data_IF_833166686539
#
_entry.id   IF_833166686539
#
_cell.length_a   1.000
_cell.length_b   1.000
_cell.length_c   1.000
_cell.angle_alpha   90.00
_cell.angle_beta   90.00
_cell.angle_gamma   90.00
#
_symmetry.space_group_name_H-M   'P 1'
#
loop_
_entity.id
_entity.type
_entity.pdbx_description
1 polymer ?
#
# COMPACT_ATOMS: atom_id res chain seq x y z
N UNK A 1 9.98 25.13 -1.65
CA UNK A 1 10.58 25.92 -2.50
C UNK A 1 10.68 25.67 -4.05
N UNK A 2 10.27 25.62 -5.11
CA UNK A 2 10.31 25.12 -6.54
C UNK A 2 11.05 23.37 -6.55
N UNK A 3 10.29 22.52 -6.14
CA UNK A 3 10.76 21.16 -6.08
C UNK A 3 10.11 20.58 -7.53
N UNK A 4 11.20 20.02 -8.45
CA UNK A 4 10.76 19.34 -9.73
C UNK A 4 11.16 17.79 -9.51
N UNK A 5 10.32 17.42 -9.60
CA UNK A 5 10.46 15.41 -9.56
C UNK A 5 9.52 14.27 -10.58
N UNK A 6 10.70 13.82 -11.11
CA UNK A 6 10.26 12.57 -11.99
C UNK A 6 10.44 11.44 -11.12
N UNK A 7 9.26 10.60 -11.25
CA UNK A 7 9.21 9.34 -10.80
C UNK A 7 9.13 8.35 -12.01
N UNK A 8 9.86 7.54 -11.95
CA UNK A 8 10.19 6.37 -13.05
C UNK A 8 9.46 5.35 -12.72
N UNK A 9 8.31 4.85 -13.81
CA UNK A 9 7.68 3.53 -13.82
C UNK A 9 8.17 2.69 -13.10
N UNK A 10 8.97 2.61 -13.12
CA UNK A 10 9.89 0.72 -12.37
C UNK A 10 11.19 1.61 -11.51
N UNK A 11 11.56 1.05 -10.48
CA UNK A 11 12.28 1.22 -9.75
C UNK A 11 12.29 1.99 -7.93
N UNK A 12 13.37 2.44 -7.14
CA UNK A 12 12.94 2.98 -5.93
C UNK A 12 13.58 4.55 -5.95
N UNK A 13 12.76 5.26 -6.35
CA UNK A 13 13.11 7.05 -5.64
C UNK A 13 13.46 7.24 -4.33
N UNK A 14 14.23 7.15 -4.04
CA UNK A 14 14.83 8.01 -2.34
C UNK A 14 15.01 9.18 -2.45
N UNK A 15 13.92 9.68 -1.18
CA UNK A 15 13.73 11.30 -1.07
C UNK A 15 14.21 11.21 0.56
N UNK A 16 15.08 11.88 0.08
CA UNK A 16 16.70 12.10 1.92
C UNK A 16 16.26 13.72 2.35
N UNK A 17 15.86 13.95 3.14
CA UNK A 17 16.59 15.11 4.60
C UNK A 17 16.08 15.24 5.28
N UNK A 18 16.18 16.02 6.30
CA UNK A 18 16.39 16.62 7.48
C UNK A 18 14.68 16.31 7.84
N UNK A 19 14.01 16.38 8.96
CA UNK A 19 13.02 16.45 9.41
C UNK A 19 11.94 17.89 9.22
N UNK A 20 11.10 18.01 9.02
CA UNK A 20 10.73 19.52 8.60
C UNK A 20 10.96 20.17 7.32
N UNK A 21 11.77 19.05 6.17
CA UNK A 21 11.70 19.84 4.79
C UNK A 21 10.74 19.20 4.43
N UNK A 22 9.62 19.14 4.07
CA UNK A 22 8.09 18.84 3.59
C UNK A 22 8.14 17.80 2.71
N UNK A 23 8.95 16.88 3.27
CA UNK A 23 9.24 15.19 2.62
C UNK A 23 7.85 14.77 2.35
N UNK A 24 7.17 14.04 3.67
CA UNK A 24 5.64 14.07 3.96
C UNK A 24 4.76 14.89 3.23
N UNK A 25 4.81 15.96 3.04
CA UNK A 25 3.86 16.89 2.39
C UNK A 25 3.81 16.55 0.95
N UNK A 26 4.98 15.93 0.19
CA UNK A 26 5.26 15.94 -0.85
C UNK A 26 4.30 14.36 -1.24
N UNK A 27 4.83 13.52 -0.44
CA UNK A 27 3.77 12.71 -0.59
C UNK A 27 2.41 12.60 -0.29
N UNK A 28 1.69 13.39 0.08
CA UNK A 28 0.71 13.43 0.11
C UNK A 28 0.41 14.88 -0.99
N UNK A 29 0.81 15.31 -1.30
CA UNK A 29 0.15 16.33 -2.16
C UNK A 29 0.26 15.47 -3.70
N UNK A 30 1.51 14.25 -3.78
CA UNK A 30 1.35 12.91 -4.40
C UNK A 30 0.04 12.33 -5.08
N UNK A 31 -0.28 12.26 -3.70
CA UNK A 31 -1.66 11.62 -3.03
C UNK A 31 -3.13 12.39 -3.79
N UNK A 32 -2.56 13.85 -3.89
CA UNK A 32 -4.18 14.52 -4.07
C UNK A 32 -4.58 14.56 -2.42
N UNK A 33 -4.04 14.53 -1.06
CA UNK A 33 -4.73 14.69 -0.32
C UNK A 33 -4.95 16.41 -0.49
N UNK A 34 -3.98 17.30 -0.71
CA UNK A 34 -4.15 18.83 -1.03
C UNK A 34 -3.55 19.12 -2.82
N UNK A 35 -4.09 19.98 -2.96
CA UNK A 35 -3.37 20.96 -4.19
C UNK A 35 -2.33 21.59 -3.77
N UNK A 36 -1.19 21.86 -5.29
CA UNK A 36 -0.29 22.84 -4.56
C UNK A 36 -0.13 23.91 -4.97
N UNK A 37 -0.19 24.66 -3.95
CA UNK A 37 -0.17 26.39 -4.45
C UNK A 37 0.30 27.22 -5.66
N UNK A 38 1.14 26.38 -6.21
CA UNK A 38 1.82 26.37 -7.50
C UNK A 38 2.30 25.25 -8.03
N UNK A 39 2.40 25.41 -9.35
CA UNK A 39 3.39 24.18 -10.27
C UNK A 39 2.12 23.40 -10.55
N UNK A 40 2.34 21.70 -11.28
CA UNK A 40 1.30 20.87 -11.89
C UNK A 40 2.05 19.48 -11.12
N UNK A 41 1.11 18.99 -11.10
CA UNK A 41 1.40 17.46 -10.58
C UNK A 41 0.88 16.81 -11.70
N UNK A 42 1.48 15.52 -12.36
CA UNK A 42 0.87 14.74 -13.60
C UNK A 42 1.07 13.41 -12.98
N UNK A 43 -0.13 12.88 -13.20
CA UNK A 43 0.18 11.14 -13.40
C UNK A 43 0.06 10.76 -14.89
N UNK A 44 1.16 9.99 -15.37
CA UNK A 44 0.81 9.61 -17.12
C UNK A 44 0.79 10.89 -17.80
N UNK A 45 1.45 11.71 -17.45
CA UNK A 45 1.27 12.97 -18.90
C UNK A 45 -0.11 13.58 -18.51
N UNK A 46 -1.05 12.87 -17.45
CA UNK A 46 -2.62 13.65 -17.49
C UNK A 46 -2.59 14.23 -15.90
N UNK A 47 -2.87 15.68 -15.80
CA UNK A 47 -2.39 16.69 -14.86
C UNK A 47 -3.92 15.77 -13.28
N UNK A 48 -2.62 15.37 -12.53
CA UNK A 48 -3.76 15.26 -11.60
C UNK A 48 -5.16 15.15 -10.84
N UNK A 49 -5.14 16.60 -11.24
CA UNK A 49 -6.77 17.39 -10.88
C UNK A 49 -7.87 16.46 -12.15
N UNK A 50 -7.18 16.29 -12.82
CA UNK A 50 -8.25 15.72 -14.52
C UNK A 50 -8.43 13.95 -14.02
N UNK A 51 -7.62 13.58 -13.28
CA UNK A 51 -7.70 12.04 -12.97
C UNK A 51 -9.08 11.59 -12.28
N UNK A 52 -9.34 10.58 -13.07
CA UNK A 52 -10.62 10.20 -12.12
C UNK A 52 -10.08 9.66 -10.90
N UNK A 53 -10.94 9.88 -9.81
CA UNK A 53 -10.45 9.56 -8.56
C UNK A 53 -10.44 8.07 -8.44
N UNK A 54 -11.78 7.74 -9.01
CA UNK A 54 -11.11 6.24 -8.61
C UNK A 54 -10.06 5.04 -9.30
N UNK A 55 -10.10 6.01 -10.44
CA UNK A 55 -8.73 5.06 -11.33
C UNK A 55 -7.62 5.42 -10.51
N UNK A 56 -7.62 7.02 -10.03
CA UNK A 56 -6.13 7.40 -9.02
C UNK A 56 -5.90 5.93 -7.65
N UNK A 57 -7.23 5.81 -7.12
CA UNK A 57 -7.12 5.18 -6.11
C UNK A 57 -6.22 3.69 -6.43
N UNK A 58 -6.87 2.96 -7.96
CA UNK A 58 -6.28 2.00 -7.84
C UNK A 58 -4.63 1.99 -8.22
N UNK A 59 -4.57 2.87 -8.77
CA UNK A 59 -2.62 2.96 -9.39
C UNK A 59 -1.82 3.78 -8.35
N UNK A 60 -2.66 4.13 -6.85
CA UNK A 60 -1.72 5.35 -6.15
C UNK A 60 -1.90 4.20 -4.52
N UNK A 61 -0.83 4.29 -3.96
CA UNK A 61 -1.26 3.72 -2.56
C UNK A 61 -0.05 4.44 -1.72
N UNK A 62 -0.79 4.29 -0.48
CA UNK A 62 0.75 5.10 0.49
C UNK A 62 0.68 4.15 1.81
N UNK A 63 2.04 3.92 2.12
CA UNK A 63 1.84 3.65 3.61
C UNK A 63 2.74 4.38 4.48
N UNK A 64 2.15 5.36 5.64
CA UNK A 64 2.46 6.29 6.40
C UNK A 64 3.42 5.82 7.73
N UNK A 65 3.99 6.88 8.12
CA UNK A 65 5.35 6.27 9.19
C UNK A 65 4.26 5.90 10.04
N UNK A 66 3.00 5.22 11.01
CA UNK A 66 2.21 5.21 11.64
C UNK A 66 1.02 4.13 10.59
N UNK A 67 0.78 2.95 10.98
CA UNK A 67 0.57 1.75 10.25
C UNK A 67 -1.02 1.66 11.45
N UNK A 68 -1.87 1.79 10.78
CA UNK A 68 -3.39 1.88 11.74
C UNK A 68 -3.85 0.39 11.29
N UNK A 69 -4.68 -0.31 12.20
CA UNK A 69 -5.37 -1.41 12.10
C UNK A 69 -6.37 -0.91 12.86
N UNK A 70 -7.82 -1.62 12.30
CA UNK A 70 -9.13 -1.03 12.27
C UNK A 70 -9.25 -2.29 13.30
N UNK A 71 -10.33 -1.76 14.79
CA UNK A 71 -10.61 -3.32 15.54
C UNK A 71 -11.44 -4.46 14.62
N UNK A 72 -11.15 -5.43 14.86
CA UNK A 72 -11.47 -6.97 14.34
C UNK A 72 -9.65 -7.58 13.62
N UNK A 73 -10.17 -8.56 13.05
CA UNK A 73 -9.45 -9.66 12.94
C UNK A 73 -8.33 -8.85 11.98
N UNK A 74 -7.24 -9.81 11.79
CA UNK A 74 -5.99 -9.78 10.83
C UNK A 74 -6.54 -9.73 9.36
N UNK A 75 -7.45 -10.73 9.22
CA UNK A 75 -8.59 -11.07 7.72
C UNK A 75 -8.96 -9.56 7.38
N UNK A 76 -9.95 -9.19 8.25
CA UNK A 76 -10.61 -8.02 8.15
C UNK A 76 -10.11 -6.76 7.64
N UNK A 77 -9.12 -6.89 8.61
CA UNK A 77 -7.54 -5.48 8.36
C UNK A 77 -7.16 -5.45 6.81
N UNK A 78 -6.95 -7.22 6.42
CA UNK A 78 -6.22 -7.22 5.25
C UNK A 78 -6.89 -6.83 3.88
N UNK A 79 -8.56 -7.74 4.08
CA UNK A 79 -9.71 -7.33 3.13
C UNK A 79 -10.27 -6.08 2.73
N UNK A 80 -9.59 -4.83 3.71
CA UNK A 80 -9.96 -3.49 3.64
C UNK A 80 -9.32 -3.25 2.03
N UNK A 81 -7.77 -3.98 1.82
CA UNK A 81 -6.92 -3.64 0.41
C UNK A 81 -7.66 -4.17 -0.65
N UNK A 82 -8.98 -4.89 -0.54
CA UNK A 82 -9.10 -5.54 -1.73
C UNK A 82 -10.60 -4.86 -1.92
N UNK A 83 -10.80 -4.28 -1.00
CA UNK A 83 -12.71 -3.57 -1.27
C UNK A 83 -12.52 -2.22 -2.65
N UNK A 84 -11.90 -1.72 -2.28
CA UNK A 84 -11.77 -0.30 -3.00
C UNK A 84 -11.46 -0.80 -5.06
N UNK A 85 -10.68 -2.40 -5.21
CA UNK A 85 -10.78 -2.18 -6.56
C UNK A 85 -12.42 -3.16 -7.26
N UNK A 86 -13.11 -3.54 -6.83
CA UNK A 86 -14.71 -3.96 -7.45
C UNK A 86 -15.85 -2.77 -7.37
N UNK A 87 -15.85 -1.82 -7.11
CA UNK A 87 -16.90 -0.44 -6.58
C UNK A 87 -17.29 -0.08 -7.99
N UNK A 88 -16.18 -0.27 -9.01
CA UNK A 88 -16.60 0.62 -10.87
C UNK A 88 -16.28 -0.25 -11.92
N UNK A 89 -16.91 -0.87 -12.47
CA UNK A 89 -17.03 -1.49 -13.47
C UNK A 89 -18.24 -1.90 -14.10
N UNK A 90 -19.52 -1.55 -13.81
CA UNK A 90 -20.30 -1.26 -14.93
C UNK A 90 -20.40 -0.59 -16.29
N UNK A 91 -19.13 -1.11 -16.82
CA UNK A 91 -19.13 -0.05 -17.97
C UNK A 91 -17.86 -0.35 -19.11
N UNK A 92 -18.12 -1.30 -19.93
CA UNK A 92 -17.24 -1.63 -20.94
C UNK A 92 -16.19 -0.74 -21.26
N UNK A 93 -14.97 -1.56 -21.08
CA UNK A 93 -14.23 -1.75 -22.16
C UNK A 93 -13.14 -2.48 -22.09
N UNK A 94 -12.98 -3.34 -23.47
CA UNK A 94 -12.24 -4.47 -23.47
C UNK A 94 -10.60 -4.16 -23.89
N UNK A 95 -9.91 -4.05 -22.28
CA UNK A 95 -8.32 -3.36 -22.81
C UNK A 95 -7.56 -4.58 -22.21
N UNK A 96 -6.78 -5.68 -22.94
CA UNK A 96 -6.10 -6.55 -22.39
C UNK A 96 -4.91 -5.58 -22.06
N UNK A 97 -4.37 -5.66 -20.19
CA UNK A 97 -3.65 -5.63 -19.77
C UNK A 97 -3.48 -6.92 -18.40
N UNK A 98 -2.20 -8.06 -18.79
CA UNK A 98 -1.79 -8.90 -17.93
C UNK A 98 -0.86 -8.52 -16.85
N UNK A 99 -1.58 -7.99 -16.02
CA UNK A 99 -1.43 -7.71 -14.44
C UNK A 99 -2.11 -8.36 -13.69
N UNK A 100 -1.58 -9.19 -12.84
CA UNK A 100 -2.35 -10.65 -12.21
C UNK A 100 -2.95 -9.34 -10.97
N UNK A 101 -4.05 -8.91 -11.22
CA UNK A 101 -4.87 -8.41 -10.10
C UNK A 101 -5.22 -9.81 -9.10
N UNK A 102 -4.70 -9.60 -8.13
CA UNK A 102 -4.45 -10.40 -7.52
C UNK A 102 -5.97 -10.68 -6.40
N UNK A 103 -6.71 -9.66 -6.54
CA UNK A 103 -8.16 -9.77 -5.71
C UNK A 103 -9.41 -9.82 -6.75
N UNK A 104 -8.87 -9.62 -7.85
CA UNK A 104 -10.61 -9.87 -9.10
C UNK A 104 -10.52 -11.14 -9.92
N UNK A 105 -9.89 -12.15 -9.04
CA UNK A 105 -10.11 -13.58 -9.33
C UNK A 105 -11.60 -14.10 -8.76
N UNK A 106 -12.32 -13.90 -7.99
CA UNK A 106 -13.25 -14.45 -7.29
C UNK A 106 -14.42 -13.84 -7.24
N UNK A 107 -15.01 -13.27 -8.25
CA UNK A 107 -16.09 -12.58 -8.48
C UNK A 107 -16.67 -13.73 -9.35
N UNK A 108 -16.75 -14.77 -9.66
CA UNK A 108 -17.94 -15.75 -10.55
C UNK A 108 -18.74 -16.40 -10.35
N UNK A 109 -20.11 -15.80 -8.98
CA UNK A 109 -20.86 -16.92 -8.92
C UNK A 109 -21.59 -16.47 -7.76
N UNK A 110 -21.94 -15.56 -7.43
CA UNK A 110 -23.65 -15.30 -7.03
C UNK A 110 -24.33 -14.59 -7.40
N UNK A 111 -25.67 -15.05 -8.25
CA UNK A 111 -26.69 -14.04 -8.49
C UNK A 111 -27.54 -13.72 -6.84
N UNK A 112 -27.66 -12.48 -6.16
CA UNK A 112 -28.87 -12.52 -5.39
C UNK A 112 -29.09 -10.97 -4.92
N UNK A 113 -29.97 -10.08 -5.35
CA UNK A 113 -30.34 -8.95 -4.45
C UNK A 113 -30.27 -8.99 -3.38
N UNK A 114 -29.26 -8.20 -2.24
CA UNK A 114 -29.66 -7.52 -1.43
C UNK A 114 -28.74 -6.66 -1.04
N UNK A 115 -29.24 -5.29 -0.60
CA UNK A 115 -28.28 -4.15 -0.24
C UNK A 115 -28.33 -3.91 1.11
N UNK A 116 -27.60 -4.59 1.67
CA UNK A 116 -27.15 -5.14 3.20
C UNK A 116 -26.19 -5.82 3.87
N UNK A 117 -24.44 -5.89 3.01
CA UNK A 117 -23.93 -6.63 3.72
C UNK A 117 -22.54 -5.79 4.17
N UNK A 118 -22.58 -6.41 5.39
CA UNK A 118 -22.20 -5.47 6.71
C UNK A 118 -20.09 -5.93 6.00
N UNK A 119 -19.11 -5.04 6.51
CA UNK A 119 -18.08 -4.88 6.16
C UNK A 119 -17.17 -6.67 6.69
N UNK A 120 -17.84 -7.20 7.20
CA UNK A 120 -17.55 -8.33 7.93
C UNK A 120 -17.83 -9.80 7.11
N UNK A 121 -19.01 -9.77 5.74
CA UNK A 121 -19.19 -10.76 4.95
C UNK A 121 -18.18 -10.41 3.88
N UNK A 122 -17.64 -9.31 3.56
CA UNK A 122 -16.76 -9.39 2.22
C UNK A 122 -14.90 -9.86 2.67
N UNK A 123 -14.45 -9.56 4.03
CA UNK A 123 -13.64 -10.38 4.87
C UNK A 123 -13.88 -11.76 4.41
N UNK A 124 -14.88 -12.35 4.53
CA UNK A 124 -14.84 -13.98 4.80
C UNK A 124 -14.72 -14.43 2.36
N UNK A 125 -15.07 -13.83 2.05
CA UNK A 125 -15.02 -13.83 0.02
C UNK A 125 -13.36 -13.96 -0.34
N UNK A 126 -12.66 -12.88 0.33
CA UNK A 126 -11.26 -13.54 -0.09
C UNK A 126 -10.70 -14.59 0.34
N UNK A 127 -9.71 -15.88 -0.57
CA UNK A 127 -9.25 -16.50 -0.55
C UNK A 127 -8.06 -16.88 0.27
N UNK A 128 -8.34 -17.58 1.40
CA UNK A 128 -7.03 -17.55 2.33
C UNK A 128 -5.62 -17.51 2.35
N UNK A 129 -5.47 -18.58 0.40
CA UNK A 129 -4.11 -18.40 -0.19
C UNK A 129 -3.83 -16.85 -0.45
N UNK A 130 -4.79 -16.23 -0.87
CA UNK A 130 -4.64 -14.42 -1.71
C UNK A 130 -3.71 -13.93 -0.18
N UNK A 131 -4.93 -14.22 0.98
CA UNK A 131 -4.05 -13.45 1.89
C UNK A 131 -2.94 -13.95 2.72
N UNK A 132 -2.44 -15.47 2.61
CA UNK A 132 -1.25 -15.88 3.28
C UNK A 132 -0.57 -15.35 2.27
N UNK A 133 -0.07 -15.53 0.75
CA UNK A 133 0.75 -15.18 0.01
C UNK A 133 1.20 -13.65 0.46
N UNK A 134 0.20 -12.62 0.33
CA UNK A 134 0.37 -11.48 0.47
C UNK A 134 1.33 -11.18 1.74
N UNK A 135 0.71 -11.93 3.06
CA UNK A 135 1.28 -11.77 4.26
C UNK A 135 2.67 -12.68 4.09
N UNK A 136 2.90 -13.56 3.05
CA UNK A 136 4.65 -14.20 2.71
C UNK A 136 5.18 -13.25 2.59
N UNK A 137 4.67 -12.55 1.28
CA UNK A 137 5.39 -11.45 0.61
C UNK A 137 5.82 -10.25 1.77
N UNK A 138 5.19 -10.00 2.85
CA UNK A 138 5.30 -8.46 3.19
C UNK A 138 5.98 -9.78 4.96
N UNK A 139 6.20 -10.88 5.08
CA UNK A 139 7.09 -11.15 6.04
C UNK A 139 6.49 -11.23 7.17
N UNK A 140 5.13 -11.84 6.93
CA UNK A 140 4.24 -11.94 7.96
C UNK A 140 3.23 -13.26 8.38
N UNK A 141 3.81 -13.78 7.00
CA UNK A 141 3.32 -15.32 7.68
C UNK A 141 3.48 -16.16 8.75
N UNK A 142 4.89 -16.26 9.15
CA UNK A 142 5.05 -16.85 10.38
C UNK A 142 4.26 -16.65 11.58
N UNK A 143 4.31 -14.98 11.46
CA UNK A 143 3.98 -14.56 12.95
C UNK A 143 2.34 -14.70 12.87
N UNK A 144 1.70 -14.54 11.55
CA UNK A 144 0.26 -14.92 12.19
C UNK A 144 -0.04 -16.28 12.11
N UNK A 145 0.85 -17.47 11.53
CA UNK A 145 0.37 -18.89 11.74
C UNK A 145 0.40 -18.95 13.40
N UNK A 146 1.79 -18.39 14.41
CA UNK A 146 1.93 -18.53 15.53
C UNK A 146 1.22 -18.02 16.29
N UNK A 147 -0.12 -16.66 15.85
CA UNK A 147 -1.19 -16.42 16.69
C UNK A 147 -1.88 -17.85 16.87
N UNK A 148 -3.06 -17.77 18.04
CA UNK A 148 -3.83 -19.05 18.29
C UNK A 148 -5.14 -19.22 17.30
N UNK A 149 -5.32 -18.33 16.75
CA UNK A 149 -6.81 -17.78 15.66
C UNK A 149 -5.86 -17.39 14.67
N UNK A 150 -5.04 -17.77 13.96
CA UNK A 150 -4.30 -16.84 12.69
C UNK A 150 -4.80 -15.53 12.36
N UNK A 151 -5.74 -15.68 10.73
CA UNK A 151 -6.03 -15.05 10.34
C UNK A 151 -7.08 -14.00 11.16
N UNK A 152 -7.76 -14.72 12.02
CA UNK A 152 -8.97 -14.19 12.62
C UNK A 152 -8.47 -13.97 14.08
N UNK A 153 -7.30 -13.45 14.21
CA UNK A 153 -7.04 -12.98 15.78
C UNK A 153 -7.48 -11.56 15.55
N UNK A 154 -8.18 -11.44 16.79
CA UNK A 154 -8.49 -10.07 16.91
C UNK A 154 -7.23 -8.86 17.15
N UNK A 155 -6.77 -8.01 16.40
CA UNK A 155 -5.67 -7.16 16.50
C UNK A 155 -5.68 -6.48 17.55
N UNK A 156 -7.50 -5.84 18.44
CA UNK A 156 -7.57 -4.83 19.32
C UNK A 156 -7.74 -3.79 18.69
N UNK A 157 -7.98 -2.39 19.28
CA UNK A 157 -8.25 -1.04 19.46
C UNK A 157 -6.94 -0.71 18.44
N UNK A 158 -7.38 0.02 17.58
CA UNK A 158 -5.77 0.58 16.81
C UNK A 158 -4.69 -0.19 17.04
N UNK A 159 -4.91 -1.79 16.79
CA UNK A 159 -3.90 -2.80 16.50
C UNK A 159 -2.81 -2.69 18.20
N UNK A 160 -3.87 -2.73 18.74
CA UNK A 160 -2.78 -2.73 20.58
C UNK A 160 -2.40 -3.77 21.22
N UNK A 161 -2.92 -4.72 20.60
CA UNK A 161 -2.08 -6.18 20.92
C UNK A 161 -0.70 -6.50 19.70
N UNK A 162 -0.19 -6.06 18.99
CA UNK A 162 0.29 -6.12 17.94
C UNK A 162 1.70 -4.94 18.23
N UNK A 163 2.83 -5.01 17.88
CA UNK A 163 3.97 -4.90 18.08
C UNK A 163 3.49 -3.52 16.71
N UNK A 164 4.62 -2.43 16.92
CA UNK A 164 4.39 -1.79 15.77
C UNK A 164 5.26 -2.23 14.58
N UNK A 165 6.32 -2.91 14.66
CA UNK A 165 7.11 -3.71 13.80
C UNK A 165 6.11 -5.07 12.80
N UNK A 166 5.13 -5.77 13.72
CA UNK A 166 4.04 -6.46 13.44
C UNK A 166 2.82 -5.55 12.79
N UNK A 167 2.88 -4.70 13.07
CA UNK A 167 1.22 -3.78 12.39
C UNK A 167 1.87 -2.68 11.02
N UNK A 168 3.47 -3.12 10.62
CA UNK A 168 4.00 -2.52 9.52
C UNK A 168 4.27 -3.50 8.64
N UNK A 169 4.51 -5.20 8.82
CA UNK A 169 4.13 -6.31 8.22
C UNK A 169 2.85 -6.20 7.50
N UNK A 170 1.62 -6.24 8.31
CA UNK A 170 0.32 -6.02 8.02
C UNK A 170 0.02 -5.09 7.03
N UNK A 171 0.31 -3.65 7.03
CA UNK A 171 0.34 -2.96 6.39
C UNK A 171 0.75 -3.10 5.24
N UNK A 172 2.17 -3.42 5.21
CA UNK A 172 2.72 -4.12 3.76
C UNK A 172 2.49 -4.99 3.07
N UNK A 173 1.51 -6.21 4.09
CA UNK A 173 0.77 -7.07 3.07
C UNK A 173 -0.50 -6.59 2.24
N UNK A 174 -1.19 -5.31 2.87
CA UNK A 174 -2.03 -4.84 1.92
C UNK A 174 -1.34 -3.90 0.82
N UNK A 175 -0.30 -3.64 1.31
CA UNK A 175 0.23 -3.33 -0.10
C UNK A 175 0.66 -4.54 -1.20
N UNK A 176 0.69 -5.22 -0.95
CA UNK A 176 0.82 -6.42 -2.05
C UNK A 176 -0.43 -6.82 -2.54
N UNK A 177 -1.73 -6.76 -1.93
CA UNK A 177 -2.60 -7.04 -1.78
C UNK A 177 -3.50 -6.21 -3.12
N UNK A 178 -3.37 -4.70 -2.71
CA UNK A 178 -3.40 -3.58 -3.70
C UNK A 178 -3.02 -3.43 -5.27
N UNK A 179 -2.06 -4.12 -4.97
CA UNK A 179 -1.19 -4.65 -6.17
C UNK A 179 -0.96 -2.99 -7.55
N UNK A 180 -0.58 -1.37 -6.16
CA UNK A 180 -0.84 -0.33 -7.06
C UNK A 180 0.23 -0.53 -8.05
N UNK A 181 0.80 0.60 -9.08
CA UNK A 181 1.37 0.74 -9.67
C UNK A 181 2.19 1.99 -9.22
N UNK A 182 1.52 2.52 -8.58
CA UNK A 182 2.58 3.87 -7.45
C UNK A 182 2.68 3.17 -5.83
N UNK A 183 3.93 3.07 -5.27
CA UNK A 183 3.37 2.93 -4.10
C UNK A 183 4.64 4.16 -3.14
N UNK A 184 4.31 4.71 -2.42
CA UNK A 184 4.39 5.60 -1.81
C UNK A 184 4.35 5.25 -0.03
N UNK A 185 6.24 5.43 0.45
CA UNK A 185 6.48 4.84 1.69
C UNK A 185 7.24 6.16 2.47
N UNK A 186 6.54 6.44 3.31
CA UNK A 186 6.48 7.51 3.89
C UNK A 186 6.96 7.30 6.02
N UNK A 187 8.72 7.22 5.76
CA UNK A 187 9.47 6.54 7.26
C UNK A 187 8.89 5.24 7.18
N UNK A 188 8.87 4.51 6.19
CA UNK A 188 8.79 3.34 6.85
C UNK A 188 8.76 2.00 7.86
N UNK A 189 10.40 2.32 8.43
CA UNK A 189 11.72 1.97 9.26
C UNK A 189 11.77 2.55 10.41
N UNK A 190 11.39 4.08 10.71
CA UNK A 190 11.88 5.31 11.36
C UNK A 190 11.65 4.44 12.87
N UNK A 191 10.59 3.32 12.88
CA UNK A 191 10.54 2.94 14.54
C UNK A 191 10.87 1.44 14.73
N UNK A 192 11.66 1.00 13.86
CA UNK A 192 11.97 -0.39 13.89
C UNK A 192 13.62 -0.80 14.66
N UNK A 193 13.80 -2.08 14.86
CA UNK A 193 14.78 -2.52 15.14
C UNK A 193 15.53 -2.64 13.52
N UNK A 194 16.95 -2.88 14.02
CA UNK A 194 18.16 -3.52 12.55
C UNK A 194 17.20 -4.67 11.82
N UNK A 195 16.83 -5.69 12.67
CA UNK A 195 16.44 -6.72 11.92
C UNK A 195 14.57 -6.78 11.18
N UNK A 196 14.20 -6.11 12.00
CA UNK A 196 12.71 -5.63 10.85
C UNK A 196 12.64 -4.51 9.99
N UNK A 197 14.01 -3.77 10.01
CA UNK A 197 14.35 -2.63 9.07
C UNK A 197 14.51 -3.39 7.34
N UNK A 198 15.33 -4.44 8.07
CA UNK A 198 15.75 -5.14 6.97
C UNK A 198 14.58 -6.37 6.06
N UNK A 199 13.74 -6.38 6.96
CA UNK A 199 12.92 -7.43 6.20
C UNK A 199 11.80 -5.89 5.54
N UNK A 200 11.07 -5.25 5.98
CA UNK A 200 10.88 -4.16 5.49
C UNK A 200 11.24 -3.59 3.95
N UNK A 201 12.50 -3.48 4.30
CA UNK A 201 13.39 -2.84 3.10
C UNK A 201 13.19 -4.26 1.75
N UNK A 202 13.94 -5.53 2.40
CA UNK A 202 13.41 -6.49 1.32
C UNK A 202 11.95 -6.80 0.78
N UNK A 203 11.01 -6.47 1.48
CA UNK A 203 9.51 -6.33 0.97
C UNK A 203 9.67 -5.52 0.18
N UNK A 204 9.86 -4.08 0.39
CA UNK A 204 9.86 -2.65 -0.67
C UNK A 204 10.22 -3.12 -2.20
N UNK A 205 11.68 -3.91 -1.78
CA UNK A 205 12.44 -3.96 -2.89
C UNK A 205 11.37 -5.23 -3.97
N UNK A 206 10.83 -5.98 -3.45
CA UNK A 206 10.22 -7.15 -4.32
C UNK A 206 9.09 -6.36 -4.70
N UNK A 207 8.37 -5.06 -3.83
CA UNK A 207 7.44 -4.59 -4.85
C UNK A 207 8.02 -3.52 -5.92
N UNK A 208 9.25 -3.23 -5.69
CA UNK A 208 9.86 -2.89 -6.94
C UNK A 208 10.01 -3.44 -8.06
N UNK A 209 10.52 -4.31 -7.88
CA UNK A 209 10.80 -5.91 -8.98
C UNK A 209 10.29 -6.33 -9.59
N UNK A 210 8.49 -6.51 -9.00
CA UNK A 210 7.28 -6.74 -9.32
C UNK A 210 6.93 -5.51 -10.58
N UNK A 211 7.08 -4.40 -10.76
CA UNK A 211 6.85 -3.31 -11.66
C UNK A 211 6.65 -2.11 -11.37
N UNK A 212 6.45 -2.09 -9.83
CA UNK A 212 5.77 -0.46 -9.11
C UNK A 212 6.64 0.29 -8.90
N UNK A 213 6.21 1.75 -9.29
CA UNK A 213 7.12 2.77 -9.20
C UNK A 213 7.39 2.79 -7.32
N UNK A 214 8.17 2.81 -6.89
CA UNK A 214 8.04 3.14 -5.21
C UNK A 214 8.71 4.40 -5.73
N UNK A 215 8.24 5.67 -4.39
CA UNK A 215 9.03 6.91 -3.91
C UNK A 215 8.75 6.13 -2.14
N UNK A 216 10.36 6.35 -2.02
CA UNK A 216 10.81 5.55 -0.64
C UNK A 216 11.30 7.37 0.11
N UNK A 217 10.43 7.81 1.11
CA UNK A 217 10.99 8.79 2.22
C UNK A 217 11.83 8.80 3.89
N UNK A 218 13.11 8.82 3.50
CA UNK A 218 13.88 8.28 5.01
C UNK A 218 14.55 9.58 5.25
N UNK A 219 15.11 9.74 6.11
CA UNK A 219 16.15 10.42 6.52
C UNK A 219 17.41 9.58 6.84
N UNK A 220 17.29 8.11 7.20
CA UNK A 220 18.52 6.71 7.44
C UNK A 220 18.94 6.30 6.43
N UNK A 221 20.24 6.96 5.94
CA UNK A 221 21.31 6.12 5.12
C UNK A 221 20.80 5.27 4.91
N UNK A 222 20.46 4.10 6.00
CA UNK A 222 20.19 2.50 5.85
C UNK A 222 19.40 2.31 4.77
N UNK A 223 18.10 3.01 5.17
CA UNK A 223 17.11 2.92 4.24
C UNK A 223 17.16 3.34 2.88
N UNK A 224 17.91 4.16 2.75
CA UNK A 224 18.31 5.16 1.30
C UNK A 224 19.59 3.67 0.97
N UNK A 225 19.84 3.03 0.98
CA UNK A 225 20.48 2.07 0.10
C UNK A 225 19.93 1.22 -0.88
N UNK A 226 18.57 0.62 -0.98
CA UNK A 226 17.67 0.30 -1.71
C UNK A 226 17.34 1.35 -2.54
N UNK A 227 17.48 2.52 -2.68
CA UNK A 227 16.99 3.52 -3.71
C UNK A 227 17.94 3.42 -5.22
N UNK A 228 17.46 3.29 -6.12
CA UNK A 228 18.16 3.49 -7.44
C UNK A 228 18.48 5.18 -7.88
N UNK A 229 17.79 5.59 -7.30
CA UNK A 229 17.98 7.49 -7.37
C UNK A 229 17.51 8.12 -6.13
N UNK A 230 18.35 8.95 -5.67
CA UNK A 230 18.09 9.93 -4.24
C UNK A 230 17.59 11.50 -4.73
N UNK A 231 16.61 11.90 -4.39
CA UNK A 231 16.40 13.37 -4.49
C UNK A 231 16.75 13.56 -2.68
N UNK A 232 18.03 14.88 -2.71
CA UNK A 232 18.08 15.29 -1.44
C UNK A 232 17.58 16.55 -1.05
N UNK A 233 16.42 16.73 -0.07
CA UNK A 233 16.05 17.96 0.31
C UNK A 233 16.71 18.77 1.18
#
# INVERSE_FOLDING_TARGET
DHVSLDVSRQGILGIQGPSGRGKSTMLKLLMRYWDPDSGTISLSDVPLPQVDAGWRRRVQTMMGQETYLFDGTIRENLAIACNDADFSDSGSNSGSNSGSNFCSNSSSNAGGDSADSSDSDLAHDIPDSVLREALAKASALELVDALPNGLDTQVGELGGRLSEGEKQRIGLARMFLRDSDLVLFDEPTSRLDAYNESVILGSINDLAERGSAVVLVSHRDSTMRIADRILRM
#
